data_IF_346908397164
#
_entry.id   IF_346908397164
#
_cell.length_a   1.000
_cell.length_b   1.000
_cell.length_c   1.000
_cell.angle_alpha   90.00
_cell.angle_beta   90.00
_cell.angle_gamma   90.00
#
_symmetry.space_group_name_H-M   'P 1'
#
loop_
_entity.id
_entity.type
_entity.pdbx_description
1 polymer ?
#
# COMPACT_ATOMS: atom_id res chain seq x y z
N UNK A 1 -8.14 12.38 22.92
CA UNK A 1 -7.27 11.34 21.97
C UNK A 1 -8.23 11.68 20.92
N UNK A 2 -7.30 12.36 19.96
CA UNK A 2 -8.57 12.89 18.43
C UNK A 2 -8.26 11.36 17.52
N UNK A 3 -9.42 11.42 17.01
CA UNK A 3 -9.98 10.14 15.80
C UNK A 3 -9.08 10.04 14.97
N UNK A 4 -7.60 9.24 14.60
CA UNK A 4 -6.99 8.92 13.42
C UNK A 4 -7.27 9.40 12.07
N UNK A 5 -7.61 10.27 11.41
CA UNK A 5 -8.51 10.90 10.27
C UNK A 5 -7.48 9.35 9.30
N UNK A 6 -8.22 8.34 8.70
CA UNK A 6 -7.67 7.10 7.77
C UNK A 6 -8.60 8.40 6.02
N UNK A 7 -7.50 8.73 5.41
CA UNK A 7 -7.88 9.30 4.07
C UNK A 7 -7.79 8.20 3.68
N UNK A 8 -8.33 7.90 2.34
CA UNK A 8 -8.67 6.77 1.67
C UNK A 8 -7.10 7.17 0.81
N UNK A 9 -5.80 6.87 0.39
CA UNK A 9 -4.92 7.01 -0.40
C UNK A 9 -4.94 8.08 -1.31
N UNK A 10 -4.40 8.85 -1.13
CA UNK A 10 -3.18 9.51 -1.79
C UNK A 10 -1.84 8.95 -1.53
N UNK A 11 -0.50 8.21 -2.74
CA UNK A 11 -0.06 7.99 -2.10
C UNK A 11 1.06 9.47 -1.86
N UNK A 12 0.80 10.35 -1.18
CA UNK A 12 1.40 11.37 -0.75
C UNK A 12 2.41 10.76 0.27
N UNK A 13 3.74 10.57 0.55
CA UNK A 13 4.66 9.33 0.92
C UNK A 13 5.68 10.27 1.47
N UNK A 14 6.68 10.28 2.74
CA UNK A 14 7.52 11.15 2.69
C UNK A 14 8.80 10.32 1.79
N UNK A 15 9.65 11.14 1.40
CA UNK A 15 11.01 10.72 0.69
C UNK A 15 12.04 11.35 1.37
N UNK A 16 13.36 10.40 1.95
CA UNK A 16 13.91 10.64 2.55
C UNK A 16 15.22 9.88 1.00
N UNK A 17 16.01 10.86 0.30
CA UNK A 17 16.88 10.56 -0.48
C UNK A 17 18.60 11.03 0.07
N UNK A 18 19.24 10.03 0.64
CA UNK A 18 20.53 9.57 0.71
C UNK A 18 21.55 10.15 0.06
N UNK A 19 22.64 10.59 -0.13
CA UNK A 19 24.10 10.77 -0.64
C UNK A 19 24.85 10.39 0.16
N UNK A 20 25.12 9.30 0.05
CA UNK A 20 27.03 8.58 1.06
C UNK A 20 28.10 9.09 0.13
N UNK A 21 28.84 10.21 0.82
CA UNK A 21 30.20 10.70 1.09
C UNK A 21 31.23 9.79 1.76
N UNK A 22 32.30 10.12 1.55
CA UNK A 22 33.52 9.13 2.31
C UNK A 22 33.49 10.19 3.65
N UNK A 23 32.98 11.63 4.32
CA UNK A 23 33.28 12.38 5.36
C UNK A 23 32.06 12.40 5.74
N UNK A 24 30.31 12.27 5.20
CA UNK A 24 29.31 12.64 5.50
C UNK A 24 28.22 12.02 4.61
N UNK A 25 27.14 12.02 5.24
CA UNK A 25 26.13 11.83 3.82
C UNK A 25 25.22 13.04 3.97
N UNK A 26 25.01 13.42 3.02
CA UNK A 26 23.77 14.29 2.27
C UNK A 26 22.71 13.78 1.98
N UNK A 27 21.45 14.41 2.06
CA UNK A 27 20.29 14.56 1.51
C UNK A 27 19.08 15.09 1.50
N UNK A 28 18.09 14.60 1.13
CA UNK A 28 16.81 15.98 1.17
C UNK A 28 15.73 14.50 2.03
N UNK A 29 14.59 15.20 2.78
CA UNK A 29 13.83 14.97 3.44
C UNK A 29 12.66 15.71 2.40
N UNK A 30 11.93 14.74 1.77
CA UNK A 30 10.66 15.59 1.08
C UNK A 30 9.18 14.99 1.87
N UNK A 31 8.25 16.26 2.00
CA UNK A 31 7.43 16.05 3.00
C UNK A 31 5.95 16.40 2.47
N UNK A 32 4.94 15.55 2.21
CA UNK A 32 3.61 15.90 1.68
C UNK A 32 3.48 17.07 2.62
N UNK A 33 2.75 17.82 2.37
CA UNK A 33 2.27 19.06 2.86
C UNK A 33 0.85 18.87 3.12
N UNK A 34 0.10 18.11 3.20
CA UNK A 34 -1.43 17.72 3.39
C UNK A 34 -0.94 16.70 4.00
N UNK A 35 0.00 15.70 4.34
CA UNK A 35 0.16 14.92 5.54
C UNK A 35 0.37 15.50 6.57
N UNK A 36 1.39 16.51 6.72
CA UNK A 36 1.86 17.29 7.25
C UNK A 36 0.96 18.44 8.13
N UNK A 37 -0.23 18.53 7.86
CA UNK A 37 -1.26 19.09 7.83
C UNK A 37 -2.17 18.51 8.92
N UNK A 38 -2.23 17.31 8.74
CA UNK A 38 -3.45 16.32 8.89
C UNK A 38 -2.42 15.71 10.50
N UNK A 39 -0.85 15.75 10.30
CA UNK A 39 0.07 14.89 11.34
C UNK A 39 0.27 16.14 12.27
N UNK A 40 0.41 17.81 11.87
CA UNK A 40 0.69 18.54 12.82
C UNK A 40 -0.99 19.32 13.85
N UNK A 41 -2.20 18.53 12.86
CA UNK A 41 -3.68 18.63 13.39
C UNK A 41 -2.96 20.75 13.25
N UNK A 42 -2.57 21.12 11.49
CA UNK A 42 -2.78 22.66 11.54
C UNK A 42 -2.74 22.52 9.98
N UNK A 43 -3.38 23.63 9.55
CA UNK A 43 -3.75 24.32 8.43
C UNK A 43 -2.48 25.01 8.13
N UNK A 44 -1.39 23.65 6.79
CA UNK A 44 -0.73 23.82 6.39
C UNK A 44 -1.00 24.05 4.40
N UNK A 45 -0.38 24.90 4.23
CA UNK A 45 -0.65 25.43 2.65
C UNK A 45 1.33 25.50 2.09
N UNK A 46 1.59 25.31 0.68
CA UNK A 46 2.63 26.04 0.17
C UNK A 46 2.82 27.47 0.32
N UNK A 47 2.14 27.89 0.50
CA UNK A 47 2.43 29.53 0.99
C UNK A 47 2.90 29.84 2.85
N UNK A 48 2.14 28.75 3.57
CA UNK A 48 2.50 28.86 5.04
C UNK A 48 3.63 28.82 5.29
N UNK A 49 3.89 27.01 4.72
CA UNK A 49 5.00 26.35 5.19
C UNK A 49 6.40 27.09 4.87
N UNK A 50 6.74 28.17 3.87
CA UNK A 50 7.70 29.13 3.59
C UNK A 50 7.82 30.49 4.22
N UNK A 51 6.63 30.49 5.34
CA UNK A 51 7.19 31.60 6.33
C UNK A 51 8.40 31.40 7.09
N UNK A 52 9.34 32.46 7.20
CA UNK A 52 10.20 32.28 8.26
C UNK A 52 10.07 31.97 9.28
N UNK A 53 9.00 31.87 10.08
CA UNK A 53 9.10 31.73 11.45
C UNK A 53 8.29 30.43 11.08
N UNK A 54 6.91 30.05 10.36
CA UNK A 54 6.75 28.56 10.30
C UNK A 54 7.63 27.72 9.62
N UNK A 55 8.28 28.22 8.77
CA UNK A 55 9.76 27.05 8.41
C UNK A 55 10.68 26.88 9.45
N UNK A 56 10.99 27.77 10.46
CA UNK A 56 11.90 27.38 11.30
C UNK A 56 11.48 26.61 12.00
N UNK A 57 9.96 26.88 12.58
CA UNK A 57 9.17 25.68 12.99
C UNK A 57 9.29 24.09 12.79
N UNK A 58 9.09 24.07 11.54
CA UNK A 58 8.86 22.97 10.76
C UNK A 58 10.52 22.40 10.40
N UNK A 59 11.68 22.96 10.12
CA UNK A 59 12.92 22.21 10.26
C UNK A 59 13.11 21.96 11.51
N UNK A 60 13.12 22.59 12.94
CA UNK A 60 13.33 22.13 13.92
C UNK A 60 12.46 20.97 14.27
N UNK A 61 11.48 20.72 14.03
CA UNK A 61 10.19 19.25 14.27
C UNK A 61 10.77 18.64 13.15
N UNK A 62 11.51 18.74 12.10
CA UNK A 62 12.20 17.38 10.92
C UNK A 62 13.38 17.32 12.28
N UNK A 63 14.30 18.14 12.54
CA UNK A 63 15.55 17.91 13.25
C UNK A 63 15.01 17.01 14.52
N UNK A 64 14.36 17.52 15.27
CA UNK A 64 13.89 16.47 16.72
C UNK A 64 13.19 15.08 16.09
N UNK A 65 12.57 14.94 14.69
CA UNK A 65 12.45 13.61 14.44
C UNK A 65 13.45 12.84 13.38
N UNK A 66 14.63 12.99 13.50
CA UNK A 66 15.54 12.93 12.59
C UNK A 66 16.69 12.44 13.71
N UNK A 67 17.26 11.30 13.48
CA UNK A 67 18.37 10.65 14.08
C UNK A 67 19.64 9.78 12.96
N UNK A 68 20.91 10.19 13.49
CA UNK A 68 21.51 8.94 12.82
C UNK A 68 22.61 8.68 13.23
N UNK A 69 22.95 7.31 14.04
CA UNK A 69 23.93 6.55 15.44
C UNK A 69 24.42 5.32 14.35
N UNK A 70 25.64 5.46 15.40
CA UNK A 70 26.14 3.82 14.93
C UNK A 70 25.65 2.81 15.20
N UNK A 71 26.04 1.26 14.71
CA UNK A 71 25.54 0.19 15.48
C UNK A 71 25.14 0.02 16.88
N UNK A 72 26.21 0.68 17.67
CA UNK A 72 26.35 0.33 19.50
C UNK A 72 25.98 1.94 19.67
N UNK A 73 25.33 2.79 19.10
CA UNK A 73 24.39 3.74 19.26
C UNK A 73 25.25 4.85 19.50
N UNK A 74 26.05 5.67 19.08
CA UNK A 74 26.92 6.66 19.15
C UNK A 74 26.47 7.20 18.05
N UNK A 75 25.98 8.83 18.39
CA UNK A 75 25.18 9.20 17.65
C UNK A 75 25.99 10.21 16.99
N UNK A 76 25.40 10.35 15.84
CA UNK A 76 25.81 11.18 14.74
C UNK A 76 25.25 12.58 14.79
N UNK A 77 26.39 13.58 14.20
CA UNK A 77 25.91 15.28 13.77
C UNK A 77 24.64 15.44 13.07
N UNK A 78 23.40 15.71 13.30
CA UNK A 78 22.38 16.19 12.60
C UNK A 78 22.08 17.11 12.19
N UNK A 79 22.05 17.47 10.87
CA UNK A 79 21.71 19.32 11.03
C UNK A 79 20.75 19.21 9.67
N UNK A 80 19.56 19.67 9.71
CA UNK A 80 18.43 20.29 8.95
C UNK A 80 18.64 21.38 8.33
N UNK A 81 18.47 21.78 7.29
CA UNK A 81 18.94 23.28 6.52
C UNK A 81 17.76 23.38 5.47
N UNK A 82 17.87 24.67 4.79
CA UNK A 82 17.15 25.03 3.54
C UNK A 82 15.65 24.73 3.65
N UNK A 83 14.51 24.28 3.04
CA UNK A 83 13.21 24.67 2.64
C UNK A 83 12.94 25.38 2.17
N UNK A 84 12.31 24.66 1.15
CA UNK A 84 11.70 25.18 -0.04
C UNK A 84 10.09 24.19 -0.57
N UNK A 85 9.55 24.55 -1.33
CA UNK A 85 8.14 23.94 -2.02
C UNK A 85 8.64 23.34 -3.24
N UNK A 86 8.35 22.33 -3.66
CA UNK A 86 8.70 21.60 -4.72
C UNK A 86 7.28 20.37 -4.86
N UNK A 87 6.92 20.79 -6.26
CA UNK A 87 5.80 20.22 -6.71
C UNK A 87 6.07 18.80 -7.12
N UNK A 88 5.52 17.69 -6.66
CA UNK A 88 5.96 15.94 -6.92
C UNK A 88 5.00 15.54 -7.36
N UNK A 89 4.61 14.86 -8.51
CA UNK A 89 3.80 14.35 -8.83
C UNK A 89 2.00 14.82 -8.56
N UNK A 90 2.03 16.32 -8.53
CA UNK A 90 0.65 17.20 -8.43
C UNK A 90 0.56 17.47 -6.77
N UNK A 91 1.25 17.27 -6.24
CA UNK A 91 1.55 17.42 -4.50
C UNK A 91 2.44 18.24 -4.50
N UNK A 92 2.34 19.22 -3.14
CA UNK A 92 3.21 20.08 -2.54
C UNK A 92 3.48 19.14 -1.63
N UNK A 93 5.26 19.30 -2.03
CA UNK A 93 6.40 18.77 -0.97
C UNK A 93 7.17 19.69 -0.29
N UNK A 94 7.39 19.95 1.08
CA UNK A 94 7.80 20.76 1.66
C UNK A 94 9.09 20.40 2.05
N UNK A 95 10.50 20.49 1.12
CA UNK A 95 11.72 19.92 0.98
C UNK A 95 13.03 20.78 1.94
N UNK A 96 13.10 19.98 2.61
CA UNK A 96 14.36 20.10 3.84
C UNK A 96 16.16 19.17 3.43
N UNK A 97 16.81 20.45 3.21
CA UNK A 97 18.43 19.40 2.81
C UNK A 97 18.76 18.80 4.10
N UNK A 98 19.10 17.46 4.25
CA UNK A 98 19.60 16.47 5.57
C UNK A 98 21.50 16.89 5.52
N UNK A 99 21.52 16.73 6.95
CA UNK A 99 23.41 16.80 6.57
C UNK A 99 23.51 15.97 8.04
N UNK A 100 24.20 14.44 8.18
CA UNK A 100 24.49 13.73 9.10
C UNK A 100 26.17 13.48 8.90
N UNK A 101 26.60 13.57 9.82
CA UNK A 101 27.95 13.53 9.67
C UNK A 101 28.82 12.50 11.35
N UNK A 102 29.68 11.44 10.95
CA UNK A 102 30.25 11.18 12.22
C UNK A 102 30.79 11.13 12.67
N UNK A 103 30.95 11.33 14.38
CA UNK A 103 31.81 11.57 14.84
C UNK A 103 33.38 11.28 14.75
N UNK A 104 33.59 9.51 14.31
CA UNK A 104 34.58 9.41 13.41
C UNK A 104 35.57 10.29 12.39
N UNK A 105 34.46 10.83 11.93
CA UNK A 105 34.98 11.69 10.51
C UNK A 105 34.96 10.30 8.83
N UNK A 106 34.37 9.40 9.62
CA UNK A 106 34.66 8.91 7.82
C UNK A 106 32.86 7.65 8.38
N UNK A 107 32.43 7.81 7.13
CA UNK A 107 30.80 7.67 6.84
C UNK A 107 31.21 5.60 6.96
N UNK A 108 30.54 4.75 8.13
CA UNK A 108 30.20 3.83 7.91
C UNK A 108 29.00 3.20 8.10
N UNK A 109 28.92 2.23 7.84
CA UNK A 109 27.42 1.44 7.82
C UNK A 109 26.91 2.26 9.75
N UNK A 110 25.53 2.71 9.24
CA UNK A 110 24.65 3.17 10.39
C UNK A 110 23.09 3.22 10.01
N UNK A 111 22.31 3.44 11.09
CA UNK A 111 21.37 3.53 11.54
C UNK A 111 20.63 4.70 11.58
N UNK A 112 19.82 5.20 10.66
CA UNK A 112 18.95 6.20 10.47
C UNK A 112 17.82 5.61 10.74
N UNK A 113 17.33 6.65 11.78
CA UNK A 113 15.63 7.02 12.45
C UNK A 113 15.20 8.11 12.02
N UNK A 114 14.25 8.17 11.80
CA UNK A 114 13.12 8.88 11.01
C UNK A 114 11.48 8.51 11.45
N UNK A 115 10.74 9.42 11.85
CA UNK A 115 9.53 9.20 12.57
C UNK A 115 8.40 10.47 12.68
N UNK A 116 8.60 11.81 11.66
CA UNK A 116 7.98 12.38 11.56
C UNK A 116 6.76 12.24 10.25
N UNK A 117 5.72 12.54 10.81
CA UNK A 117 4.53 12.41 9.98
C UNK A 117 3.99 10.87 10.86
N UNK A 118 4.69 10.05 10.64
CA UNK A 118 4.09 8.22 11.13
C UNK A 118 3.92 8.31 12.66
N UNK A 119 4.43 8.71 13.53
CA UNK A 119 4.15 9.25 14.79
C UNK A 119 2.35 9.64 14.79
N UNK A 120 1.96 10.48 14.35
CA UNK A 120 0.58 10.61 14.03
C UNK A 120 0.01 10.04 13.13
N UNK A 121 0.43 9.45 11.70
CA UNK A 121 -0.40 8.85 10.95
C UNK A 121 0.09 7.47 10.85
N UNK A 122 -0.56 6.65 11.42
CA UNK A 122 -0.36 5.55 11.36
C UNK A 122 0.00 4.68 9.85
N UNK A 123 -0.84 5.18 8.61
CA UNK A 123 -1.05 5.04 7.26
C UNK A 123 -0.19 5.25 6.46
N UNK A 124 -0.05 6.00 7.07
CA UNK A 124 1.82 6.86 6.50
C UNK A 124 3.09 6.49 5.78
N UNK A 125 3.77 6.43 5.18
CA UNK A 125 5.05 5.72 5.09
C UNK A 125 5.78 6.87 4.60
N UNK A 126 7.02 6.30 4.55
CA UNK A 126 8.69 6.91 4.71
C UNK A 126 9.50 6.05 3.44
N UNK A 127 9.51 6.42 2.51
CA UNK A 127 10.52 5.56 1.35
C UNK A 127 11.80 6.41 1.56
N UNK A 128 13.27 5.18 2.14
CA UNK A 128 14.42 5.68 2.28
C UNK A 128 15.41 5.06 0.88
N UNK A 129 15.82 6.11 0.26
CA UNK A 129 16.66 5.55 -0.37
C UNK A 129 18.23 5.88 -0.64
N UNK A 130 19.24 5.47 -1.07
CA UNK A 130 20.60 5.77 -1.14
C UNK A 130 21.15 5.81 -2.44
N UNK A 131 22.32 6.71 -2.70
CA UNK A 131 23.55 7.00 -3.70
C UNK A 131 24.45 6.87 -3.18
N UNK A 132 25.28 5.96 -3.45
CA UNK A 132 26.78 5.92 -3.42
C UNK A 132 27.44 7.18 -4.03
N UNK A 133 27.91 8.23 -3.62
CA UNK A 133 28.07 9.26 -3.78
C UNK A 133 27.16 10.31 -4.15
N UNK A 134 27.99 11.45 -4.68
CA UNK A 134 27.18 12.75 -5.46
C UNK A 134 26.88 12.12 -7.15
N UNK A 135 27.61 10.64 -7.60
CA UNK A 135 27.12 10.73 -9.17
C UNK A 135 26.67 9.16 -8.97
N UNK A 136 25.36 8.63 -9.43
CA UNK A 136 24.89 7.65 -9.45
C UNK A 136 23.63 7.62 -9.70
N UNK A 137 22.55 6.75 -9.58
CA UNK A 137 21.44 6.13 -9.24
C UNK A 137 21.04 6.00 -7.82
N UNK A 138 19.79 6.54 -7.27
CA UNK A 138 18.85 5.95 -6.21
C UNK A 138 19.10 4.61 -6.72
N UNK A 139 18.86 3.78 -4.79
CA UNK A 139 18.22 2.49 -5.02
C UNK A 139 17.69 2.73 -3.74
N UNK A 140 16.73 1.98 -3.46
CA UNK A 140 15.58 1.72 -3.15
C UNK A 140 16.27 0.70 -1.65
N UNK A 141 16.19 1.36 0.27
CA UNK A 141 16.82 0.72 1.03
C UNK A 141 15.95 0.15 1.65
N UNK A 142 14.62 0.72 1.83
CA UNK A 142 13.23 0.29 2.60
C UNK A 142 12.02 1.54 2.96
N UNK A 143 11.30 0.95 3.50
CA UNK A 143 10.26 1.91 3.82
C UNK A 143 10.25 2.51 5.42
N UNK A 144 10.18 2.87 6.03
CA UNK A 144 10.16 3.60 7.61
C UNK A 144 8.38 3.44 7.87
N UNK A 145 7.99 3.32 8.43
CA UNK A 145 6.24 3.07 9.10
C UNK A 145 6.49 2.84 10.53
N UNK A 146 4.67 3.14 11.04
CA UNK A 146 4.70 3.56 12.70
C UNK A 146 5.22 2.04 13.52
N UNK A 147 5.49 1.03 13.05
CA UNK A 147 6.34 -0.09 14.04
C UNK A 147 7.72 0.21 13.64
N UNK A 148 8.19 0.35 12.61
CA UNK A 148 9.77 0.18 12.10
C UNK A 148 10.09 2.18 11.86
N UNK A 149 10.94 2.73 12.87
CA UNK A 149 10.94 3.61 12.53
C UNK A 149 12.47 3.82 11.93
N UNK A 150 13.48 2.92 12.55
CA UNK A 150 14.87 2.67 12.19
C UNK A 150 15.15 1.76 10.71
N UNK A 151 16.01 2.32 9.97
CA UNK A 151 16.81 1.83 8.62
C UNK A 151 18.06 1.37 8.63
N UNK A 152 18.81 0.37 9.09
CA UNK A 152 19.98 0.05 8.38
C UNK A 152 20.84 0.89 6.72
N UNK A 153 21.47 1.79 7.24
CA UNK A 153 22.21 2.72 5.70
C UNK A 153 23.59 1.73 5.49
N UNK A 154 23.47 1.12 4.74
CA UNK A 154 24.88 0.67 4.52
C UNK A 154 26.06 1.57 3.89
N UNK A 155 26.75 1.97 4.13
CA UNK A 155 28.20 2.93 3.65
C UNK A 155 28.59 2.49 2.28
N UNK A 156 28.90 1.66 1.81
CA UNK A 156 29.04 1.18 0.80
C UNK A 156 28.57 0.94 -0.05
N UNK A 157 27.23 1.76 -0.14
CA UNK A 157 25.56 1.71 -1.04
C UNK A 157 25.01 0.43 -0.85
N UNK A 158 24.13 0.36 -1.16
CA UNK A 158 23.05 -0.95 -1.13
C UNK A 158 23.17 -1.82 -2.32
N UNK A 159 23.22 -3.26 -1.88
CA UNK A 159 23.65 -3.99 -3.39
C UNK A 159 21.95 -3.74 -4.04
N UNK A 160 21.75 -4.36 -5.40
CA UNK A 160 20.81 -4.95 -6.19
C UNK A 160 19.69 -5.82 -4.90
N UNK A 161 20.89 -6.59 -4.88
CA UNK A 161 19.71 -7.95 -3.77
C UNK A 161 18.94 -7.44 -2.47
N UNK A 162 20.18 -6.25 -2.03
CA UNK A 162 19.18 -5.67 -0.68
C UNK A 162 17.88 -4.91 -1.17
N UNK A 163 18.00 -3.90 -2.45
CA UNK A 163 17.06 -3.66 -2.86
C UNK A 163 15.98 -4.36 -3.80
N UNK A 164 15.99 -4.85 -3.97
CA UNK A 164 14.76 -6.32 -4.48
C UNK A 164 14.10 -6.60 -3.48
N UNK A 165 15.19 -7.01 -2.08
CA UNK A 165 14.04 -7.93 -0.92
C UNK A 165 13.91 -6.89 -0.25
N UNK A 166 14.04 -5.42 -0.09
CA UNK A 166 13.66 -3.94 0.19
C UNK A 166 11.96 -3.90 -0.93
N UNK A 167 12.50 -3.78 -2.08
CA UNK A 167 10.99 -3.68 -3.25
C UNK A 167 9.86 -5.15 -2.85
N UNK A 168 10.42 -6.20 -2.64
CA UNK A 168 9.49 -7.46 -2.33
C UNK A 168 8.76 -7.11 -0.85
N UNK A 169 9.26 -6.68 0.35
CA UNK A 169 9.05 -5.75 1.34
C UNK A 169 7.83 -4.99 1.05
N UNK A 170 8.24 -3.86 0.17
CA UNK A 170 7.25 -3.01 0.00
C UNK A 170 6.12 -3.67 -1.13
N UNK A 171 6.07 -4.38 -1.58
CA UNK A 171 4.96 -4.71 -2.69
C UNK A 171 3.95 -5.72 -1.14
N UNK A 172 4.67 -6.15 -0.19
CA UNK A 172 4.23 -6.85 1.27
C UNK A 172 3.21 -6.19 1.51
N UNK A 173 3.77 -5.36 2.11
CA UNK A 173 3.30 -3.84 2.93
C UNK A 173 2.50 -3.20 2.08
N UNK A 174 2.49 -2.60 1.11
CA UNK A 174 1.63 -2.12 0.51
C UNK A 174 0.11 -2.64 0.46
N UNK A 175 0.29 -4.52 0.17
CA UNK A 175 -1.39 -5.07 -0.11
C UNK A 175 -1.30 -5.25 1.72
N UNK A 176 -0.98 -5.63 2.16
CA UNK A 176 -1.17 -5.63 3.52
C UNK A 176 -1.84 -4.31 4.48
N UNK A 177 -1.22 -3.15 4.18
CA UNK A 177 -2.22 -1.98 4.80
C UNK A 177 -3.04 -1.52 4.11
N UNK A 178 -3.21 -1.58 2.71
CA UNK A 178 -4.21 -1.59 1.57
C UNK A 178 -5.92 -2.07 2.34
N UNK A 179 -7.13 -1.18 2.80
CA UNK A 179 -8.20 -1.84 3.29
C UNK A 179 -8.91 -2.20 1.99
N UNK A 180 -9.12 -1.18 0.92
CA UNK A 180 -9.36 -1.73 -0.21
C UNK A 180 -8.67 -3.15 -1.10
N UNK A 181 -7.25 -2.84 -1.14
CA UNK A 181 -6.46 -4.05 -1.70
C UNK A 181 -6.94 -5.33 -1.16
N UNK A 182 -7.33 -5.49 0.20
CA UNK A 182 -7.99 -6.64 0.99
C UNK A 182 -9.39 -7.17 0.69
N UNK A 183 -10.23 -5.76 0.91
CA UNK A 183 -11.33 -5.62 0.68
C UNK A 183 -12.29 -6.29 -1.07
N UNK A 184 -10.89 -6.08 -2.29
CA UNK A 184 -10.83 -6.46 -3.57
C UNK A 184 -10.84 -7.69 -3.61
N UNK A 185 -9.42 -8.27 -3.11
CA UNK A 185 -9.35 -9.67 -2.84
C UNK A 185 -10.21 -10.63 -1.95
N UNK A 186 -11.12 -10.09 -1.01
CA UNK A 186 -12.33 -10.84 -0.58
C UNK A 186 -13.28 -10.57 -1.46
N UNK A 187 -13.71 -9.67 -2.26
CA UNK A 187 -14.96 -9.49 -2.94
C UNK A 187 -14.46 -10.40 -4.17
N UNK A 188 -13.49 -10.47 -4.88
CA UNK A 188 -13.16 -11.79 -5.68
C UNK A 188 -13.40 -12.98 -5.61
N UNK A 189 -12.73 -13.56 -4.60
CA UNK A 189 -12.78 -14.75 -3.63
C UNK A 189 -13.98 -15.04 -3.80
N UNK A 190 -14.75 -14.68 -3.07
CA UNK A 190 -16.96 -14.57 -2.59
C UNK A 190 -17.50 -15.50 -3.56
N UNK A 191 -16.78 -15.31 -4.92
CA UNK A 191 -17.93 -16.13 -5.76
C UNK A 191 -16.85 -17.60 -6.06
N UNK A 192 -15.46 -17.56 -5.90
CA UNK A 192 -14.43 -18.42 -6.08
C UNK A 192 -15.08 -19.96 -5.98
N UNK A 193 -15.51 -20.21 -4.78
CA UNK A 193 -16.23 -21.60 -5.46
C UNK A 193 -17.38 -21.99 -5.88
N UNK A 194 -17.51 -21.06 -6.70
CA UNK A 194 -19.42 -21.50 -7.46
C UNK A 194 -19.58 -21.00 -8.66
N UNK A 195 -19.62 -21.73 -9.79
CA UNK A 195 -19.57 -21.72 -11.28
C UNK A 195 -21.23 -20.94 -11.45
N UNK A 196 -20.91 -19.98 -12.14
CA UNK A 196 -22.41 -19.31 -12.98
C UNK A 196 -23.22 -20.10 -13.92
N UNK A 197 -24.64 -20.01 -13.59
CA UNK A 197 -25.17 -20.78 -14.22
C UNK A 197 -26.44 -20.53 -14.52
N UNK A 198 -27.32 -20.11 -15.65
CA UNK A 198 -28.27 -19.28 -15.96
C UNK A 198 -28.60 -17.97 -14.93
N UNK A 199 -27.36 -17.20 -15.05
CA UNK A 199 -27.28 -15.95 -14.51
C UNK A 199 -27.23 -16.22 -12.56
N UNK A 200 -27.13 -17.29 -12.29
CA UNK A 200 -27.27 -17.29 -10.55
C UNK A 200 -25.81 -18.42 -10.67
N UNK A 201 -25.30 -18.01 -9.05
CA UNK A 201 -24.13 -18.72 -8.48
C UNK A 201 -24.45 -20.26 -8.25
N UNK A 202 -24.05 -21.51 -8.53
CA UNK A 202 -24.14 -22.90 -8.34
C UNK A 202 -23.01 -23.42 -7.91
N UNK A 203 -22.90 -24.06 -6.67
CA UNK A 203 -21.97 -24.51 -5.95
C UNK A 203 -21.05 -25.44 -6.86
N UNK A 204 -19.62 -25.53 -7.00
CA UNK A 204 -18.95 -26.49 -8.04
C UNK A 204 -18.80 -27.21 -7.09
N UNK A 205 -18.29 -28.76 -7.75
CA UNK A 205 -17.96 -29.70 -7.05
C UNK A 205 -16.28 -30.15 -7.43
N UNK A 206 -15.72 -29.46 -7.97
CA UNK A 206 -14.46 -29.95 -8.65
C UNK A 206 -13.45 -28.81 -7.91
N UNK A 207 -13.08 -28.90 -7.20
CA UNK A 207 -11.98 -28.45 -6.19
C UNK A 207 -10.72 -28.01 -6.98
N UNK A 208 -10.58 -28.37 -7.69
CA UNK A 208 -9.51 -28.51 -8.87
C UNK A 208 -9.11 -27.44 -9.03
N UNK A 209 -10.31 -27.75 -9.96
CA UNK A 209 -10.39 -26.52 -11.11
C UNK A 209 -10.82 -25.20 -10.71
N UNK A 210 -11.23 -25.02 -9.61
CA UNK A 210 -11.71 -23.88 -9.04
C UNK A 210 -10.57 -23.00 -8.33
N UNK A 211 -9.71 -23.46 -7.53
CA UNK A 211 -8.49 -23.41 -7.57
C UNK A 211 -7.31 -22.72 -8.47
N UNK A 212 -7.23 -23.50 -9.29
CA UNK A 212 -6.67 -22.92 -10.53
C UNK A 212 -6.90 -21.55 -11.39
N UNK A 213 -8.97 -21.35 -11.44
CA UNK A 213 -9.36 -20.31 -11.90
C UNK A 213 -8.82 -19.31 -11.02
N UNK A 214 -8.90 -19.25 -9.45
CA UNK A 214 -8.35 -18.23 -8.56
C UNK A 214 -6.64 -17.99 -9.17
N UNK A 215 -6.16 -18.82 -9.15
CA UNK A 215 -4.40 -18.33 -9.44
C UNK A 215 -4.41 -17.68 -10.69
N UNK A 216 -5.08 -17.99 -11.91
CA UNK A 216 -5.32 -17.56 -13.00
C UNK A 216 -5.87 -15.95 -12.87
N UNK A 217 -6.94 -16.00 -11.69
CA UNK A 217 -7.65 -14.61 -11.79
C UNK A 217 -6.28 -13.22 -11.23
N UNK A 218 -6.02 -14.03 -10.25
CA UNK A 218 -4.65 -13.15 -9.06
C UNK A 218 -3.54 -12.93 -10.13
N UNK A 219 -2.99 -13.90 -10.58
CA UNK A 219 -1.96 -13.86 -11.61
C UNK A 219 -2.65 -12.64 -12.62
N UNK A 220 -3.51 -12.68 -13.33
CA UNK A 220 -3.67 -12.07 -14.37
C UNK A 220 -4.23 -10.75 -13.79
N UNK A 221 -4.44 -10.19 -12.37
CA UNK A 221 -4.56 -9.07 -11.61
C UNK A 221 -2.72 -8.19 -11.70
N UNK A 222 -2.05 -9.38 -11.31
CA UNK A 222 -0.75 -8.92 -11.17
C UNK A 222 0.00 -8.07 -12.09
N UNK A 223 -0.46 -9.53 -13.63
CA UNK A 223 0.31 -9.11 -14.68
C UNK A 223 -0.52 -7.61 -15.28
N UNK A 224 -1.67 -7.31 -15.27
CA UNK A 224 -2.24 -6.36 -15.60
C UNK A 224 -1.50 -4.82 -14.78
N UNK A 225 -1.54 -5.38 -13.79
CA UNK A 225 -1.22 -3.86 -12.66
C UNK A 225 0.48 -4.03 -12.99
N UNK A 226 1.25 -4.93 -13.56
CA UNK A 226 2.75 -4.63 -13.62
C UNK A 226 2.94 -3.83 -14.90
N UNK A 227 1.98 -4.17 -15.97
CA UNK A 227 2.26 -3.62 -16.90
C UNK A 227 1.91 -2.45 -16.97
N UNK A 228 0.96 -1.77 -16.32
CA UNK A 228 0.52 -0.32 -15.98
C UNK A 228 1.60 0.19 -15.06
N UNK A 229 2.04 -0.47 -13.76
CA UNK A 229 3.09 0.55 -13.11
C UNK A 229 4.02 0.47 -14.11
N UNK A 230 4.77 -0.21 -14.70
CA UNK A 230 6.23 -0.10 -15.60
C UNK A 230 5.99 1.09 -16.87
N UNK A 231 4.56 0.76 -17.43
CA UNK A 231 4.80 2.24 -18.40
C UNK A 231 4.21 3.79 -17.54
N UNK A 232 3.55 3.68 -16.24
CA UNK A 232 3.67 4.79 -15.58
C UNK A 232 5.19 5.16 -14.78
N UNK A 233 5.55 4.25 -14.39
CA UNK A 233 7.11 4.71 -14.39
C UNK A 233 8.34 4.76 -14.73
N UNK A 234 7.91 4.64 -16.05
CA UNK A 234 8.84 5.19 -17.51
C UNK A 234 8.38 6.27 -18.26
N UNK A 235 7.12 6.67 -17.66
CA UNK A 235 6.46 8.27 -17.96
C UNK A 235 5.97 8.00 -18.78
N UNK A 236 5.50 6.86 -19.70
CA UNK A 236 4.54 6.77 -20.59
C UNK A 236 3.06 7.33 -20.89
N UNK A 237 2.49 7.04 -19.52
CA UNK A 237 1.18 7.28 -18.87
C UNK A 237 1.25 7.80 -17.56
N UNK A 238 0.48 9.10 -17.37
CA UNK A 238 0.36 9.35 -16.38
C UNK A 238 -1.65 9.69 -16.09
N UNK A 239 -1.80 9.63 -14.47
CA UNK A 239 -3.05 10.30 -14.13
C UNK A 239 -3.19 10.23 -13.03
N UNK A 240 -4.33 11.61 -12.71
CA UNK A 240 -4.44 12.06 -11.01
C UNK A 240 -4.64 10.70 -10.86
N UNK A 241 -4.00 10.67 -9.62
CA UNK A 241 -4.02 10.30 -8.47
C UNK A 241 -5.80 9.73 -8.32
N UNK A 242 -6.66 10.80 -7.99
CA UNK A 242 -8.14 11.04 -7.58
C UNK A 242 -8.89 9.91 -8.56
N UNK A 243 -8.31 9.76 -9.86
CA UNK A 243 -9.30 9.33 -11.14
C UNK A 243 -9.04 7.99 -10.66
N UNK A 244 -7.37 7.60 -10.74
CA UNK A 244 -7.11 6.35 -10.59
C UNK A 244 -7.85 5.18 -8.57
N UNK A 245 -7.90 6.13 -7.90
CA UNK A 245 -8.36 5.93 -6.56
C UNK A 245 -9.74 5.70 -7.01
N UNK A 246 -10.79 6.74 -7.95
CA UNK A 246 -11.76 6.39 -7.69
C UNK A 246 -12.17 5.00 -8.91
N UNK A 247 -11.75 4.86 -9.88
CA UNK A 247 -11.54 3.63 -10.39
C UNK A 247 -11.14 2.08 -9.36
N UNK A 248 -10.19 2.15 -9.10
CA UNK A 248 -9.96 1.14 -7.86
C UNK A 248 -11.25 1.08 -6.40
N UNK A 249 -11.86 2.48 -6.58
CA UNK A 249 -13.34 1.95 -5.39
C UNK A 249 -14.04 1.09 -6.36
N UNK A 250 -14.49 1.94 -7.49
CA UNK A 250 -15.65 1.03 -8.48
C UNK A 250 -15.17 -0.32 -8.94
N UNK A 251 -13.48 -0.78 -9.03
CA UNK A 251 -13.80 -2.28 -8.86
C UNK A 251 -13.95 -3.38 -8.47
N UNK A 252 -14.02 -2.59 -7.19
CA UNK A 252 -14.26 -3.75 -5.58
C UNK A 252 -15.84 -3.48 -5.68
N UNK A 253 -16.75 -2.01 -5.86
CA UNK A 253 -17.99 -2.39 -6.22
C UNK A 253 -18.36 -3.17 -7.44
N UNK A 254 -17.96 -3.25 -8.40
CA UNK A 254 -18.15 -4.32 -9.16
C UNK A 254 -17.99 -5.78 -9.09
N UNK A 255 -16.38 -6.19 -8.17
CA UNK A 255 -16.48 -7.20 -7.97
C UNK A 255 -17.90 -7.27 -6.68
N UNK A 256 -18.12 -6.67 -5.95
CA UNK A 256 -19.10 -7.01 -5.07
C UNK A 256 -20.10 -7.32 -5.81
N UNK A 257 -20.93 -6.52 -6.52
CA UNK A 257 -21.92 -6.80 -7.34
C UNK A 257 -21.76 -8.17 -8.14
N UNK A 258 -20.75 -8.38 -8.75
CA UNK A 258 -20.50 -10.00 -9.04
C UNK A 258 -20.00 -10.80 -8.38
N UNK A 259 -19.86 -10.96 -7.50
CA UNK A 259 -20.19 -11.86 -5.67
C UNK A 259 -22.00 -11.92 -5.95
N UNK A 260 -22.30 -10.86 -6.10
CA UNK A 260 -24.24 -11.15 -5.25
C UNK A 260 -24.63 -11.89 -6.92
N UNK A 261 -24.19 -11.37 -8.15
CA UNK A 261 -25.19 -12.23 -8.92
C UNK A 261 -24.01 -12.35 -10.39
N UNK A 262 -23.99 -13.32 -11.14
CA UNK A 262 -22.92 -13.50 -12.13
C UNK A 262 -22.73 -12.18 -13.29
N UNK A 263 -22.01 -11.13 -13.63
CA UNK A 263 -22.14 -10.46 -13.97
C UNK A 263 -21.18 -10.94 -15.19
N UNK A 264 -19.85 -11.73 -15.44
CA UNK A 264 -18.67 -12.03 -16.39
C UNK A 264 -18.66 -13.50 -16.27
N UNK A 265 -20.09 -14.46 -16.79
CA UNK A 265 -19.65 -15.80 -16.37
C UNK A 265 -18.12 -15.98 -17.43
N UNK A 266 -17.77 -16.57 -16.58
CA UNK A 266 -15.98 -17.11 -17.47
C UNK A 266 -15.25 -15.93 -18.03
N UNK A 267 -15.39 -14.80 -17.65
CA UNK A 267 -14.67 -13.76 -18.04
C UNK A 267 -13.82 -13.15 -16.80
N UNK A 268 -13.56 -13.42 -15.71
CA UNK A 268 -13.44 -13.06 -14.18
C UNK A 268 -11.61 -12.66 -14.43
N UNK A 269 -10.94 -13.65 -15.59
CA UNK A 269 -9.28 -14.00 -15.90
C UNK A 269 -9.13 -12.09 -16.47
N UNK A 270 -10.26 -12.32 -16.86
CA UNK A 270 -10.56 -10.39 -18.46
C UNK A 270 -10.56 -9.63 -17.57
N UNK A 271 -11.20 -9.36 -16.92
CA UNK A 271 -11.54 -8.22 -15.80
C UNK A 271 -10.65 -7.95 -14.61
N UNK A 272 -10.38 -9.34 -14.14
CA UNK A 272 -9.24 -8.98 -13.46
C UNK A 272 -8.16 -8.57 -14.08
N UNK A 273 -7.55 -8.87 -14.96
CA UNK A 273 -6.49 -7.87 -15.76
C UNK A 273 -6.23 -6.58 -16.15
N UNK A 274 -8.02 -5.95 -16.47
CA UNK A 274 -8.58 -4.96 -16.69
C UNK A 274 -8.45 -4.07 -14.99
N UNK A 275 -9.02 -4.57 -14.61
CA UNK A 275 -8.77 -3.76 -12.59
C UNK A 275 -7.12 -4.05 -12.18
N UNK A 276 -6.54 -4.58 -12.89
CA UNK A 276 -4.95 -4.59 -12.28
C UNK A 276 -4.23 -3.45 -13.03
N UNK A 277 -4.75 -3.31 -14.37
CA UNK A 277 -4.47 -1.81 -15.23
C UNK A 277 -4.68 -0.99 -14.84
N UNK A 278 -5.82 -0.85 -13.85
CA UNK A 278 -6.24 0.63 -13.45
C UNK A 278 -5.52 0.38 -12.06
N UNK A 279 -5.35 -0.64 -10.96
CA UNK A 279 -4.44 -0.43 -9.87
C UNK A 279 -3.04 -0.04 -9.93
N UNK A 280 -2.39 -0.78 -11.05
CA UNK A 280 -0.77 -0.45 -11.29
C UNK A 280 -0.68 1.35 -11.39
N UNK A 281 -1.54 1.98 -11.87
CA UNK A 281 -1.24 3.32 -11.68
C UNK A 281 -0.91 4.10 -11.19
N UNK A 282 -1.62 3.82 -9.60
CA UNK A 282 -1.34 4.11 -8.26
C UNK A 282 -0.16 4.93 -7.91
N UNK A 283 0.76 3.24 -7.90
CA UNK A 283 2.44 3.30 -7.13
C UNK A 283 3.24 3.79 -8.07
N UNK A 284 2.79 4.14 -9.49
CA UNK A 284 4.00 4.77 -10.38
C UNK A 284 4.60 6.19 -9.81
N UNK A 285 3.18 6.72 -9.27
CA UNK A 285 3.65 8.30 -8.87
C UNK A 285 5.15 7.88 -7.63
N UNK A 286 4.97 7.08 -6.84
CA UNK A 286 5.98 6.83 -5.89
C UNK A 286 7.66 6.52 -6.25
N UNK A 287 7.41 6.16 -7.44
CA UNK A 287 9.14 5.47 -8.12
C UNK A 287 9.32 6.91 -8.65
N UNK A 288 8.39 7.54 -9.41
CA UNK A 288 8.57 9.19 -10.07
C UNK A 288 9.53 9.68 -9.45
N UNK A 289 9.13 10.08 -8.44
CA UNK A 289 9.81 11.47 -6.92
C UNK A 289 11.25 10.51 -6.75
N UNK A 290 12.07 9.52 -6.85
CA UNK A 290 12.73 8.85 -6.46
C UNK A 290 14.20 9.07 -7.27
N UNK A 291 14.07 9.22 -8.44
CA UNK A 291 15.04 9.94 -9.37
C UNK A 291 16.09 8.18 -9.58
N UNK A 292 15.39 7.17 -9.16
CA UNK A 292 15.84 6.26 -9.61
C UNK A 292 16.16 5.85 -11.30
N UNK A 293 17.95 5.39 -11.10
CA UNK A 293 18.02 4.75 -12.28
C UNK A 293 17.48 3.97 -13.07
N UNK A 294 17.32 3.28 -14.08
CA UNK A 294 16.63 2.93 -15.25
C UNK A 294 16.82 1.49 -14.83
N UNK A 295 17.66 0.80 -14.27
CA UNK A 295 18.41 -0.67 -14.21
C UNK A 295 17.54 -0.85 -12.41
N UNK A 296 17.66 0.50 -11.62
CA UNK A 296 17.58 0.01 -10.34
C UNK A 296 15.71 -0.13 -10.41
N UNK A 297 15.12 1.04 -11.04
CA UNK A 297 13.73 0.74 -11.30
C UNK A 297 13.08 -0.26 -11.67
N UNK A 298 13.88 -1.15 -12.29
CA UNK A 298 13.44 -2.32 -12.79
C UNK A 298 13.41 -3.29 -11.82
N UNK A 299 14.51 -3.63 -10.96
CA UNK A 299 14.29 -4.34 -9.86
C UNK A 299 13.95 -4.01 -9.08
N UNK A 300 13.20 -2.60 -8.71
CA UNK A 300 12.28 -1.96 -7.41
C UNK A 300 10.84 -2.71 -8.63
N UNK A 301 11.03 -2.57 -9.38
CA UNK A 301 9.52 -2.91 -10.30
C UNK A 301 9.24 -4.66 -9.88
N UNK A 302 10.22 -5.39 -10.54
CA UNK A 302 10.56 -6.68 -10.36
C UNK A 302 10.15 -7.15 -8.49
N UNK A 303 10.55 -7.04 -7.75
CA UNK A 303 10.23 -7.22 -6.34
C UNK A 303 9.20 -6.53 -5.45
N UNK A 304 8.72 -5.46 -6.07
CA UNK A 304 7.40 -4.98 -5.72
C UNK A 304 6.14 -5.89 -5.71
N UNK A 305 6.28 -6.10 -7.79
CA UNK A 305 5.01 -7.28 -7.90
C UNK A 305 5.04 -8.97 -7.27
N UNK A 306 6.42 -9.00 -7.02
CA UNK A 306 6.50 -10.42 -6.87
C UNK A 306 5.89 -10.18 -4.96
N UNK A 307 6.00 -9.44 -4.80
CA UNK A 307 5.53 -8.76 -3.00
C UNK A 307 4.02 -8.90 -3.03
N UNK A 308 3.49 -8.07 -4.02
CA UNK A 308 2.41 -8.40 -4.09
C UNK A 308 1.63 -9.26 -4.57
N UNK A 309 2.13 -10.49 -5.61
CA UNK A 309 1.76 -11.78 -5.86
C UNK A 309 1.69 -12.91 -4.64
N UNK A 310 2.98 -12.75 -3.73
CA UNK A 310 3.18 -13.58 -2.86
C UNK A 310 1.93 -12.81 -1.69
N UNK A 311 1.87 -11.83 -1.49
CA UNK A 311 0.64 -11.41 -0.46
C UNK A 311 -0.86 -11.68 -1.24
N UNK A 312 -1.11 -11.47 -2.32
CA UNK A 312 -2.44 -11.92 -2.99
C UNK A 312 -2.66 -13.54 -2.59
N UNK A 313 -1.46 -14.37 -3.17
CA UNK A 313 -1.58 -16.20 -2.85
C UNK A 313 -1.63 -15.92 -1.45
N UNK A 314 -0.99 -15.66 -0.46
CA UNK A 314 -1.33 -15.91 0.84
C UNK A 314 -2.16 -15.75 1.54
N UNK A 315 -3.48 -14.47 0.73
CA UNK A 315 -4.58 -14.27 1.50
C UNK A 315 -5.58 -15.06 0.31
N UNK A 316 -5.32 -15.92 -0.59
CA UNK A 316 -6.07 -16.82 -0.82
C UNK A 316 -5.77 -18.61 -0.18
N UNK A 317 -4.63 -18.45 0.33
CA UNK A 317 -4.30 -19.77 0.56
C UNK A 317 -5.02 -19.79 2.17
N UNK A 318 -5.32 -18.39 2.66
CA UNK A 318 -5.55 -18.24 3.72
C UNK A 318 -7.64 -18.36 3.92
N UNK A 319 -7.96 -17.80 3.03
CA UNK A 319 -9.11 -17.83 3.02
C UNK A 319 -10.02 -18.76 2.28
N UNK A 320 -9.67 -19.26 1.16
CA UNK A 320 -9.99 -19.96 0.24
C UNK A 320 -10.49 -21.36 1.17
N UNK A 321 -9.58 -21.97 1.98
CA UNK A 321 -9.98 -22.91 2.96
C UNK A 321 -11.75 -23.06 3.48
N UNK A 322 -11.81 -21.93 3.89
CA UNK A 322 -13.14 -21.73 4.91
C UNK A 322 -14.06 -21.12 4.09
N UNK A 323 -14.09 -20.55 2.77
CA UNK A 323 -14.86 -20.35 1.45
C UNK A 323 -15.03 -21.64 1.26
N UNK A 324 -14.30 -22.54 0.18
CA UNK A 324 -14.90 -23.99 0.37
C UNK A 324 -15.60 -24.69 1.35
N UNK A 325 -15.01 -24.98 2.60
CA UNK A 325 -16.09 -25.57 3.59
C UNK A 325 -17.67 -24.76 3.64
N UNK A 326 -17.14 -23.26 3.84
CA UNK A 326 -18.40 -22.53 3.80
C UNK A 326 -20.11 -23.17 2.81
N UNK A 327 -18.93 -23.28 1.27
CA UNK A 327 -19.85 -23.22 0.31
C UNK A 327 -20.56 -24.80 0.22
N UNK A 328 -19.84 -25.50 1.19
CA UNK A 328 -21.03 -26.56 1.55
C UNK A 328 -22.15 -26.63 2.13
N UNK A 329 -22.61 -25.68 2.76
CA UNK A 329 -23.40 -25.58 3.84
C UNK A 329 -24.52 -24.26 3.43
N UNK A 330 -25.88 -24.53 4.13
CA UNK A 330 -27.06 -23.49 3.39
C UNK A 330 -26.61 -21.98 4.25
N UNK A 331 -25.52 -21.54 4.55
CA UNK A 331 -25.23 -20.16 5.33
C UNK A 331 -24.28 -19.89 4.27
N UNK A 332 -23.89 -20.38 3.27
CA UNK A 332 -22.93 -19.62 2.84
C UNK A 332 -23.81 -18.70 1.57
N UNK A 333 -24.95 -18.79 0.61
CA UNK A 333 -25.43 -17.38 0.15
C UNK A 333 -25.60 -16.60 1.17
N UNK A 334 -26.34 -16.46 2.18
CA UNK A 334 -26.65 -15.40 3.20
C UNK A 334 -24.93 -14.46 3.83
N UNK A 335 -24.01 -15.44 3.85
CA UNK A 335 -22.83 -15.09 4.39
C UNK A 335 -22.65 -13.90 3.04
N UNK A 336 -22.23 -14.65 2.02
CA UNK A 336 -22.02 -13.92 0.59
C UNK A 336 -22.53 -12.67 0.35
N UNK A 337 -24.12 -12.74 0.56
CA UNK A 337 -24.59 -11.56 0.31
C UNK A 337 -24.35 -10.69 1.24
N UNK A 338 -24.17 -11.13 2.24
CA UNK A 338 -24.03 -9.75 3.72
C UNK A 338 -22.47 -9.61 3.27
N UNK A 339 -21.57 -10.03 3.01
CA UNK A 339 -20.15 -9.71 2.68
C UNK A 339 -20.18 -8.59 1.82
N UNK A 340 -20.93 -9.60 0.71
CA UNK A 340 -20.81 -8.44 -0.81
C UNK A 340 -21.19 -7.42 -0.54
N UNK A 341 -22.57 -7.13 -0.10
CA UNK A 341 -23.48 -5.48 0.63
C UNK A 341 -23.05 -5.14 1.10
N UNK A 342 -21.74 -5.30 2.44
CA UNK A 342 -21.06 -4.56 3.03
C UNK A 342 -19.93 -4.12 2.24
N UNK A 343 -19.19 -4.67 1.60
CA UNK A 343 -17.79 -4.28 0.68
C UNK A 343 -18.60 -3.42 -0.78
N UNK A 344 -20.12 -3.26 -0.94
CA UNK A 344 -20.77 -2.58 -1.85
C UNK A 344 -20.48 -0.99 -1.28
N UNK A 345 -21.35 -1.47 0.28
CA UNK A 345 -21.43 -0.23 0.67
C UNK A 345 -20.42 0.78 0.72
N UNK A 346 -19.34 -0.06 2.00
CA UNK A 346 -17.45 0.86 2.15
C UNK A 346 -17.69 1.13 0.51
N UNK A 347 -17.18 0.93 -0.59
CA UNK A 347 -16.66 1.25 -2.08
C UNK A 347 -17.23 1.73 -2.21
N UNK A 348 -19.14 1.72 -2.50
CA UNK A 348 -19.39 3.21 -2.66
C UNK A 348 -19.66 4.42 -2.08
N UNK A 349 -19.27 4.15 -0.43
CA UNK A 349 -18.53 5.16 -0.05
C UNK A 349 -16.94 6.26 -0.29
N UNK A 350 -16.33 5.20 -0.58
CA UNK A 350 -14.73 5.40 -1.19
C UNK A 350 -14.94 6.08 -2.66
N UNK A 351 -15.88 5.68 -3.18
CA UNK A 351 -15.94 6.07 -4.62
C UNK A 351 -16.53 7.83 -4.36
N UNK A 352 -17.51 7.83 -3.88
CA UNK A 352 -18.59 9.16 -3.15
C UNK A 352 -17.72 10.37 -2.95
N UNK A 353 -16.51 10.10 -1.75
CA UNK A 353 -15.74 10.67 -1.37
C UNK A 353 -14.44 11.03 -2.02
N UNK A 354 -13.98 10.38 -3.40
CA UNK A 354 -12.96 10.40 -3.85
C UNK A 354 -13.40 11.42 -5.25
N UNK A 355 -15.03 11.15 -5.74
CA UNK A 355 -15.87 12.01 -6.53
C UNK A 355 -16.18 13.59 -5.75
N UNK A 356 -16.12 13.53 -4.70
CA UNK A 356 -16.22 15.27 -4.23
C UNK A 356 -17.47 15.17 -3.53
N UNK A 357 -18.08 13.78 -3.40
CA UNK A 357 -19.32 14.13 -3.55
C UNK A 357 -19.75 13.99 -2.19
N UNK A 358 -18.90 13.47 -1.38
CA UNK A 358 -19.16 13.29 0.17
C UNK A 358 -17.46 13.74 0.75
N UNK A 359 -17.52 15.11 1.52
CA UNK A 359 -16.77 16.03 2.16
C UNK A 359 -15.83 14.78 3.24
N UNK A 360 -16.34 14.25 3.58
CA UNK A 360 -15.86 13.10 5.06
C UNK A 360 -16.86 12.03 4.73
N UNK A 361 -15.93 10.79 4.76
CA UNK A 361 -16.41 9.69 4.74
C UNK A 361 -16.82 8.76 6.11
N UNK A 362 -17.89 8.59 6.71
CA UNK A 362 -18.14 8.42 7.86
C UNK A 362 -17.97 6.83 8.42
N UNK A 363 -17.28 5.79 6.99
CA UNK A 363 -16.70 4.74 7.47
C UNK A 363 -15.29 4.45 7.77
N UNK A 364 -14.68 5.91 7.47
CA UNK A 364 -13.16 5.13 7.66
C UNK A 364 -12.65 4.55 8.74
N UNK A 365 -13.21 5.09 9.91
CA UNK A 365 -13.10 3.72 11.39
C UNK A 365 -13.12 2.75 11.41
N UNK A 366 -14.13 2.28 10.05
CA UNK A 366 -14.19 0.52 10.00
C UNK A 366 -13.37 -0.28 9.10
N UNK A 367 -12.52 1.04 7.78
CA UNK A 367 -11.62 0.99 7.17
C UNK A 367 -10.21 0.46 8.04
N UNK A 368 -10.25 1.75 8.97
CA UNK A 368 -9.41 2.15 9.70
C UNK A 368 -9.35 0.18 11.11
N UNK A 369 -10.07 -0.03 11.64
CA UNK A 369 -10.59 -1.18 12.05
C UNK A 369 -10.09 -2.61 11.45
N UNK A 370 -10.50 -3.07 9.67
CA UNK A 370 -10.15 -3.81 9.25
C UNK A 370 -8.44 -3.71 8.91
N UNK A 371 -7.94 -2.57 8.94
CA UNK A 371 -6.62 -2.62 8.56
C UNK A 371 -5.81 -3.18 9.64
N UNK A 372 -6.20 -2.67 11.06
CA UNK A 372 -5.42 -2.87 12.51
C UNK A 372 -5.44 -4.33 12.70
N UNK A 373 -6.55 -5.40 12.37
CA UNK A 373 -6.98 -6.50 12.79
C UNK A 373 -6.85 -7.43 11.29
N UNK A 374 -6.50 -7.79 9.86
CA UNK A 374 -6.54 -8.44 8.91
C UNK A 374 -6.70 -9.79 9.20
N UNK A 375 -6.06 -10.45 10.00
CA UNK A 375 -6.24 -11.90 10.88
C UNK A 375 -7.52 -11.66 11.31
N UNK A 376 -8.44 -11.16 11.96
CA UNK A 376 -9.51 -11.40 12.57
C UNK A 376 -11.04 -11.71 11.12
N UNK A 377 -11.02 -11.11 9.97
CA UNK A 377 -11.69 -11.19 8.74
C UNK A 377 -11.19 -12.98 8.96
N UNK A 378 -9.96 -13.48 8.39
CA UNK A 378 -9.81 -14.53 8.23
C UNK A 378 -10.28 -15.55 8.96
N UNK A 379 -9.81 -15.24 10.76
CA UNK A 379 -10.16 -16.23 11.59
C UNK A 379 -11.59 -16.17 12.19
N UNK A 380 -12.30 -15.29 11.64
CA UNK A 380 -14.05 -15.35 11.98
C UNK A 380 -14.48 -16.00 10.38
N UNK A 381 -13.84 -16.25 9.53
CA UNK A 381 -14.39 -16.66 8.52
C UNK A 381 -14.26 -18.48 8.61
N UNK A 382 -13.34 -18.36 9.12
CA UNK A 382 -12.38 -19.76 9.47
C UNK A 382 -13.86 -20.47 10.40
N UNK A 383 -14.33 -19.41 12.03
CA UNK A 383 -15.02 -20.02 12.66
C UNK A 383 -16.42 -20.51 12.38
N UNK A 384 -16.80 -19.28 11.46
CA UNK A 384 -17.91 -19.53 10.85
C UNK A 384 -18.28 -21.16 9.78
N UNK A 385 -17.66 -21.08 9.10
CA UNK A 385 -17.25 -21.88 8.66
C UNK A 385 -17.37 -23.66 9.43
N UNK A 386 -15.90 -23.61 10.31
CA UNK A 386 -16.17 -24.80 11.12
C UNK A 386 -17.51 -25.11 12.17
N UNK A 387 -18.03 -23.67 12.55
CA UNK A 387 -19.25 -23.95 13.13
C UNK A 387 -20.58 -24.23 12.28
N UNK A 388 -20.42 -24.15 11.01
CA UNK A 388 -21.35 -24.36 10.41
C UNK A 388 -21.53 -25.97 10.03
N UNK A 389 -20.22 -26.33 9.31
CA UNK A 389 -19.96 -27.40 9.14
C UNK A 389 -19.94 -28.55 9.90
N UNK A 390 -19.93 -28.02 11.58
CA UNK A 390 -20.34 -28.97 12.82
C UNK A 390 -21.89 -29.26 12.82
N UNK A 391 -22.68 -28.62 12.14
CA UNK A 391 -24.20 -28.84 12.52
C UNK A 391 -24.93 -29.44 10.73
N UNK A 392 -25.06 -30.89 11.19
CA UNK A 392 -25.18 -31.68 10.14
C UNK A 392 -26.59 -31.01 9.40
N UNK A 393 -27.72 -30.41 10.18
CA UNK A 393 -28.70 -29.55 8.84
C UNK A 393 -28.08 -28.83 7.95
N UNK A 394 -27.53 -27.81 8.26
CA UNK A 394 -26.68 -27.03 7.51
C UNK A 394 -25.86 -27.57 6.75
N UNK A 395 -25.46 -28.73 6.67
CA UNK A 395 -24.55 -29.12 5.51
C UNK A 395 -25.77 -29.57 4.25
N UNK A 396 -25.08 -29.15 3.12
CA UNK A 396 -25.75 -28.95 1.52
C UNK A 396 -25.86 -30.60 1.17
N UNK A 397 -26.55 -31.48 0.94
CA UNK A 397 -26.85 -33.20 0.77
C UNK A 397 -25.20 -33.30 -0.44
N UNK A 398 -24.71 -34.05 -0.80
CA UNK A 398 -23.87 -34.01 -1.76
C UNK A 398 -25.03 -34.44 -3.16
N UNK A 399 -24.88 -33.68 -3.91
CA UNK A 399 -25.54 -33.61 -5.30
C UNK A 399 -24.52 -34.12 -6.42
#
# INVERSE_FOLDING_TARGET
>A
MAPTRADAHPLSTTAILLDAAPDRVTGKVELPIDRLALALDQPLTAKTVVQPAKLEELRRYVLSHTSAADPDGTRWTTAVSGGRVEKIDGVDHLVFDLVLRPPSGTVHDFRLTYDAIVHHLLSHQILVSLRPGASGSYTTLGVLDWQSHTIAVPAAGASTEHGFAAAVRLGIRHIASGADHLLFLLMLLLPAPLLARRGRWVRADDLRRNSWRVVHVVTAFAVGHSITLALAALGYISAPTRVVESLIALSILVSGIHAVRPLVPGGETWIAAGFGLMHGLAFAALLNGLDLGRGSLVVTLLGFNLGIELTQLMVVALLMPSLLVLSRTRIYPVARLTVAAIGIVLAAAWLAERTTLLPNNPLNHVSDALIAHPFLVAGALAAVAAASWSVPDLRTAKT
#
